data_IF_341487589152
#
_entry.id   IF_341487589152
#
_cell.length_a   1.000
_cell.length_b   1.000
_cell.length_c   1.000
_cell.angle_alpha   90.00
_cell.angle_beta   90.00
_cell.angle_gamma   90.00
#
_symmetry.space_group_name_H-M   'P 1'
#
loop_
_entity.id
_entity.type
_entity.pdbx_description
1 polymer ?
#
# COMPACT_ATOMS: atom_id res chain seq x y z
N UNK A 1 0.20 3.50 -23.28
CA UNK A 1 0.75 4.49 -24.54
C UNK A 1 1.64 5.20 -23.77
N UNK A 2 2.94 5.59 -23.83
CA UNK A 2 4.21 5.12 -23.21
C UNK A 2 4.67 6.40 -23.75
N UNK A 3 4.85 7.84 -22.65
CA UNK A 3 4.97 9.01 -23.19
C UNK A 3 6.17 9.32 -22.57
N UNK A 4 7.71 8.93 -23.41
CA UNK A 4 8.60 9.50 -22.80
C UNK A 4 9.44 8.64 -21.37
N UNK A 5 9.47 7.32 -21.81
CA UNK A 5 10.05 6.53 -20.83
C UNK A 5 9.34 6.54 -19.13
N UNK A 6 8.28 7.51 -18.82
CA UNK A 6 7.42 7.49 -17.95
C UNK A 6 6.44 6.18 -18.24
N UNK A 7 6.46 5.34 -16.94
CA UNK A 7 5.82 4.12 -16.51
C UNK A 7 3.90 5.38 -17.02
N UNK A 8 2.72 5.29 -17.64
CA UNK A 8 1.91 5.98 -18.12
C UNK A 8 0.50 4.97 -17.23
N UNK A 9 -0.23 5.19 -16.06
CA UNK A 9 -1.10 4.72 -15.56
C UNK A 9 -2.45 5.41 -15.93
N UNK A 10 -3.57 4.42 -16.23
CA UNK A 10 -4.64 5.13 -16.36
C UNK A 10 -5.42 5.27 -14.86
N UNK A 11 -6.31 5.94 -15.20
CA UNK A 11 -6.68 7.33 -13.87
C UNK A 11 -7.61 6.06 -12.78
N UNK A 12 -8.10 5.01 -13.61
CA UNK A 12 -9.10 3.74 -12.60
C UNK A 12 -7.76 3.48 -12.39
N UNK A 13 -6.07 3.06 -12.24
CA UNK A 13 -5.06 2.18 -11.80
C UNK A 13 -4.88 3.02 -10.74
N UNK A 14 -4.61 4.41 -11.09
CA UNK A 14 -4.33 5.60 -9.56
C UNK A 14 -5.44 5.67 -8.52
N UNK A 15 -6.80 5.58 -9.26
CA UNK A 15 -8.14 5.95 -8.00
C UNK A 15 -8.14 4.60 -7.40
N UNK A 16 -8.13 3.34 -8.02
CA UNK A 16 -8.24 1.94 -7.36
C UNK A 16 -6.51 2.04 -6.48
N UNK A 17 -5.66 2.08 -7.09
CA UNK A 17 -4.56 1.73 -6.20
C UNK A 17 -4.19 2.84 -5.50
N UNK A 18 -4.71 4.21 -5.39
CA UNK A 18 -5.11 5.25 -4.24
C UNK A 18 -6.08 5.04 -3.04
N UNK A 19 -6.88 4.37 -3.75
CA UNK A 19 -7.95 3.57 -2.61
C UNK A 19 -7.57 2.09 -1.74
N UNK A 20 -6.19 1.33 -2.66
CA UNK A 20 -5.55 0.44 -1.49
C UNK A 20 -5.01 1.00 -0.69
N UNK A 21 -4.18 2.10 -1.16
CA UNK A 21 -3.17 2.53 -0.05
C UNK A 21 -3.50 3.63 1.02
N UNK A 22 -4.52 3.97 0.73
CA UNK A 22 -5.78 4.38 1.83
C UNK A 22 -6.08 3.74 3.10
N UNK A 23 -6.91 2.78 2.22
CA UNK A 23 -7.51 1.85 3.13
C UNK A 23 -6.01 1.07 4.34
N UNK A 24 -5.20 0.47 3.38
CA UNK A 24 -4.06 -0.01 4.09
C UNK A 24 -3.42 0.78 5.40
N UNK A 25 -3.41 2.04 5.01
CA UNK A 25 -2.79 3.43 6.08
C UNK A 25 -3.90 3.14 7.08
N UNK A 26 -5.36 3.73 6.82
CA UNK A 26 -6.33 3.56 7.58
C UNK A 26 -6.22 2.37 8.45
N UNK A 27 -5.89 1.19 8.06
CA UNK A 27 -6.08 -0.07 8.90
C UNK A 27 -4.89 -0.05 9.86
N UNK A 28 -3.78 0.68 9.91
CA UNK A 28 -2.54 0.63 10.31
C UNK A 28 -3.08 1.47 11.48
N UNK A 29 -3.20 2.78 11.39
CA UNK A 29 -3.79 4.13 12.11
C UNK A 29 -4.82 3.91 12.84
N UNK A 30 -5.67 2.52 13.07
CA UNK A 30 -7.09 2.05 13.45
C UNK A 30 -6.66 0.82 14.25
N UNK A 31 -5.22 0.57 14.06
CA UNK A 31 -4.57 -0.60 14.85
C UNK A 31 -4.81 -0.03 16.72
N UNK A 32 -5.41 -0.40 17.82
CA UNK A 32 -5.61 -0.40 18.92
C UNK A 32 -4.25 -0.06 19.69
N UNK A 33 -4.15 0.62 20.05
CA UNK A 33 -2.89 1.06 21.58
C UNK A 33 -1.25 1.10 20.72
N UNK A 34 -1.59 1.44 19.11
CA UNK A 34 -0.19 0.96 18.59
C UNK A 34 1.14 1.81 19.40
N UNK A 35 0.51 3.28 19.98
CA UNK A 35 1.64 3.68 20.94
C UNK A 35 2.60 3.36 21.88
N UNK A 36 1.58 2.61 22.41
CA UNK A 36 2.14 1.27 23.35
C UNK A 36 2.67 -0.16 23.12
N UNK A 37 2.95 -0.63 21.71
CA UNK A 37 3.33 -1.50 20.98
C UNK A 37 4.84 -1.55 21.13
N UNK A 38 5.44 -2.64 21.59
CA UNK A 38 7.09 -2.44 21.52
C UNK A 38 7.18 -2.59 19.92
N UNK A 39 8.78 -2.44 19.50
CA UNK A 39 8.93 -2.25 18.02
C UNK A 39 8.54 -3.37 17.35
N UNK A 40 8.89 -4.62 18.05
CA UNK A 40 8.74 -6.00 17.70
C UNK A 40 7.00 -6.07 17.21
N UNK A 41 6.20 -5.77 18.38
CA UNK A 41 5.11 -6.14 17.69
C UNK A 41 3.86 -5.07 16.69
N UNK A 42 4.47 -4.21 16.87
CA UNK A 42 4.77 -2.90 15.93
C UNK A 42 5.31 -3.64 13.82
N UNK A 43 6.18 -4.12 13.99
CA UNK A 43 6.48 -4.86 12.76
C UNK A 43 6.06 -5.72 12.37
N UNK A 44 5.47 -6.78 13.37
CA UNK A 44 4.10 -8.08 13.12
C UNK A 44 3.15 -7.76 12.82
N UNK A 45 2.50 -6.61 13.53
CA UNK A 45 1.20 -5.60 13.08
C UNK A 45 1.11 -5.31 11.43
N UNK A 46 1.75 -4.33 11.03
CA UNK A 46 2.16 -4.05 10.01
C UNK A 46 2.54 -5.10 8.47
N UNK A 47 3.32 -6.03 9.00
CA UNK A 47 3.58 -7.56 8.17
C UNK A 47 1.79 -7.98 8.12
N UNK A 48 1.27 -8.34 9.14
CA UNK A 48 -0.22 -8.97 9.13
C UNK A 48 -0.90 -7.85 8.00
N UNK A 49 -0.94 -6.88 8.21
CA UNK A 49 -1.73 -5.45 7.62
C UNK A 49 -1.32 -5.54 5.95
N UNK A 50 -0.30 -5.52 5.87
CA UNK A 50 0.29 -6.03 4.62
C UNK A 50 -0.14 -7.44 3.89
N UNK A 51 0.09 -8.18 4.26
CA UNK A 51 0.03 -9.66 3.86
C UNK A 51 -1.44 -9.60 3.52
N UNK A 52 -2.37 -9.07 4.13
CA UNK A 52 -3.87 -8.67 4.12
C UNK A 52 -4.20 -8.10 2.64
N UNK A 53 -3.45 -6.88 2.30
CA UNK A 53 -3.34 -6.27 1.36
C UNK A 53 -2.52 -6.80 -0.23
N UNK A 54 -1.32 -7.83 0.20
CA UNK A 54 -0.65 -7.80 -0.90
C UNK A 54 -1.24 -8.27 -2.56
N UNK A 55 -2.14 -9.32 -2.37
CA UNK A 55 -2.84 -9.35 -3.33
C UNK A 55 -3.38 -8.35 -4.78
N UNK A 56 -3.42 -7.59 -3.87
CA UNK A 56 -4.64 -6.21 -4.58
C UNK A 56 -3.32 -5.40 -4.90
N UNK A 57 -2.56 -5.16 -3.85
CA UNK A 57 -1.79 -4.07 -4.25
C UNK A 57 -0.55 -4.86 -5.57
N UNK A 58 -0.36 -6.22 -5.65
CA UNK A 58 0.60 -7.06 -6.58
C UNK A 58 -0.44 -7.38 -8.06
N UNK A 59 -1.45 -6.91 -8.55
CA UNK A 59 -2.97 -6.65 -9.30
C UNK A 59 -3.06 -5.82 -9.93
N UNK A 60 -2.31 -4.37 -9.03
CA UNK A 60 -2.11 -3.00 -9.51
C UNK A 60 -1.05 -2.25 -9.91
N UNK A 61 -0.64 -1.63 -11.12
CA UNK A 61 0.44 -1.73 -11.42
C UNK A 61 1.12 -0.24 -11.21
N UNK A 62 0.24 0.63 -10.64
CA UNK A 62 0.33 1.72 -9.70
C UNK A 62 0.99 1.57 -8.44
N UNK A 63 0.09 0.90 -7.39
CA UNK A 63 0.59 0.08 -6.41
C UNK A 63 2.13 0.09 -6.37
N UNK A 64 2.70 -1.14 -7.63
CA UNK A 64 3.68 -1.79 -7.79
C UNK A 64 5.00 -0.71 -7.97
N UNK A 65 4.40 0.43 -8.50
CA UNK A 65 5.82 1.71 -8.95
C UNK A 65 5.60 2.64 -7.86
N UNK A 66 4.77 2.74 -7.09
CA UNK A 66 4.59 3.72 -5.62
C UNK A 66 5.91 2.91 -4.75
N UNK A 67 5.78 1.29 -4.91
CA UNK A 67 6.75 1.18 -3.76
C UNK A 67 7.67 0.85 -4.25
N UNK A 68 8.03 0.41 -5.62
CA UNK A 68 9.30 0.41 -5.98
C UNK A 68 10.25 1.76 -6.24
N UNK A 69 9.37 2.71 -6.19
CA UNK A 69 9.95 4.40 -5.72
C UNK A 69 10.15 4.37 -4.39
N UNK A 70 9.92 3.78 -3.34
CA UNK A 70 10.27 3.93 -1.96
C UNK A 70 11.46 3.15 -1.63
#
# INVERSE_FOLDING_TARGET
>A
MEIDGKTTFSKEEIEEGSTIIEEFMKEIANTPNIESMDYQSIIERISIVRNKYQERIESNSWCQDVIAGF
#
